data_IF_506193766220
#
_entry.id   IF_506193766220
#
_cell.length_a   1.000
_cell.length_b   1.000
_cell.length_c   1.000
_cell.angle_alpha   90.00
_cell.angle_beta   90.00
_cell.angle_gamma   90.00
#
_symmetry.space_group_name_H-M   'P 1'
#
loop_
_entity.id
_entity.type
_entity.pdbx_description
1 polymer ?
#
# COMPACT_ATOMS: atom_id res chain seq x y z
N UNK A 1 -5.83 -18.59 12.76
CA UNK A 1 -5.20 -17.42 12.46
C UNK A 1 -4.89 -17.41 11.13
N UNK A 2 -5.16 -16.06 10.44
CA UNK A 2 -4.84 -15.64 9.36
C UNK A 2 -3.48 -15.03 9.43
N UNK A 3 -2.36 -15.46 8.87
CA UNK A 3 -0.78 -15.48 8.82
C UNK A 3 -0.47 -13.91 8.39
N UNK A 4 0.07 -13.44 9.42
CA UNK A 4 -0.12 -11.71 9.33
C UNK A 4 1.04 -11.64 8.07
N UNK A 5 0.49 -10.57 7.40
CA UNK A 5 0.60 -10.14 6.52
C UNK A 5 2.25 -9.72 6.68
N UNK A 6 3.49 -9.96 6.51
CA UNK A 6 4.54 -9.45 6.24
C UNK A 6 5.36 -8.39 5.81
N UNK A 7 4.45 -8.25 4.66
CA UNK A 7 4.57 -6.88 4.01
C UNK A 7 4.15 -5.97 4.49
N UNK A 8 2.77 -6.19 5.03
CA UNK A 8 2.23 -4.82 5.96
C UNK A 8 2.77 -4.30 7.18
N UNK A 9 3.11 -5.07 7.89
CA UNK A 9 3.83 -5.05 9.16
C UNK A 9 5.64 -4.54 8.81
N UNK A 10 6.09 -4.65 7.44
CA UNK A 10 7.24 -3.85 7.19
C UNK A 10 6.97 -2.79 6.95
N UNK A 11 6.09 -2.32 6.03
CA UNK A 11 5.47 -1.27 5.41
C UNK A 11 5.22 0.08 6.89
N UNK A 12 4.34 -0.70 7.94
CA UNK A 12 3.86 -0.27 9.21
C UNK A 12 5.43 0.31 9.60
N UNK A 13 6.17 -0.18 9.73
CA UNK A 13 7.40 -0.48 10.84
C UNK A 13 8.36 0.78 10.36
N UNK A 14 7.96 1.12 8.96
CA UNK A 14 8.92 2.18 8.43
C UNK A 14 10.39 2.19 8.07
N UNK A 15 10.74 1.02 8.61
CA UNK A 15 12.13 0.95 8.57
C UNK A 15 12.90 0.81 6.82
N UNK A 16 12.07 0.09 6.38
CA UNK A 16 12.41 -0.39 4.98
C UNK A 16 11.91 0.22 3.55
N UNK A 17 11.24 1.63 3.83
CA UNK A 17 10.75 2.13 2.24
C UNK A 17 11.71 1.85 1.09
N UNK A 18 12.72 2.23 1.30
CA UNK A 18 13.85 2.05 0.37
C UNK A 18 13.75 0.71 -0.74
N UNK A 19 13.34 -0.44 0.38
CA UNK A 19 13.14 -1.87 0.06
C UNK A 19 11.78 -2.35 0.14
N UNK A 20 11.09 -1.76 -0.48
CA UNK A 20 9.59 -2.60 -0.75
C UNK A 20 9.49 -2.87 -2.70
N UNK A 21 9.50 -4.21 -2.87
CA UNK A 21 8.79 -4.61 -4.15
C UNK A 21 7.85 -3.31 -4.69
N UNK A 22 7.43 -3.14 -5.68
CA UNK A 22 6.31 -2.67 -6.28
C UNK A 22 4.98 -3.27 -6.31
N UNK A 23 4.96 -4.60 -7.10
CA UNK A 23 4.24 -5.21 -7.18
C UNK A 23 3.81 -5.87 -5.80
N UNK A 24 4.27 -5.98 -4.80
CA UNK A 24 3.97 -6.23 -3.59
C UNK A 24 3.05 -5.17 -3.04
N UNK A 25 3.80 -3.80 -3.23
CA UNK A 25 2.83 -2.76 -2.66
C UNK A 25 1.02 -2.69 -3.46
N UNK A 26 1.18 -3.18 -4.86
CA UNK A 26 -0.45 -2.89 -5.31
C UNK A 26 -1.01 -4.24 -4.81
N UNK A 27 -0.29 -5.46 -4.80
CA UNK A 27 -0.82 -6.83 -4.10
C UNK A 27 -1.39 -6.20 -2.69
N UNK A 28 -1.05 -5.46 -2.18
CA UNK A 28 -1.57 -5.36 -0.64
C UNK A 28 -2.40 -4.22 -0.49
N UNK A 29 -2.48 -3.48 -1.63
CA UNK A 29 -3.61 -1.72 -1.55
C UNK A 29 -4.76 -3.07 -2.39
N UNK A 30 -4.73 -4.17 -3.45
CA UNK A 30 -5.45 -4.71 -3.95
C UNK A 30 -6.44 -5.85 -2.68
N UNK A 31 -5.91 -5.92 -1.69
CA UNK A 31 -5.93 -7.10 -0.92
C UNK A 31 -6.76 -6.27 0.36
N UNK A 32 -6.35 -4.93 0.59
CA UNK A 32 -6.90 -3.72 1.36
C UNK A 32 -8.41 -2.67 0.61
N UNK A 33 -8.61 -3.58 -0.63
CA UNK A 33 -10.18 -3.34 -0.89
C UNK A 33 -9.91 -1.96 -1.97
N UNK A 34 -8.27 -1.48 -2.49
CA UNK A 34 -8.24 -0.67 -3.08
C UNK A 34 -8.53 -1.18 -4.74
N UNK A 35 -9.09 -0.33 -5.34
CA UNK A 35 -9.60 -0.55 -7.10
C UNK A 35 -8.20 0.24 -7.89
N UNK A 36 -7.32 -0.29 -8.81
CA UNK A 36 -6.59 -0.10 -9.93
C UNK A 36 -6.95 0.15 -10.83
N UNK A 37 -6.50 1.47 -11.24
CA UNK A 37 -6.20 1.91 -12.62
C UNK A 37 -5.00 2.21 -12.87
N UNK A 38 -4.58 1.56 -14.02
CA UNK A 38 -3.48 1.74 -14.87
C UNK A 38 -3.23 2.89 -16.19
N UNK A 39 -2.23 4.13 -15.79
CA UNK A 39 -2.18 5.02 -16.97
C UNK A 39 -1.02 5.22 -17.38
N UNK A 40 -0.14 4.06 -18.52
CA UNK A 40 1.15 4.28 -18.70
C UNK A 40 1.80 3.15 -17.12
N UNK A 41 2.91 4.22 -17.07
CA UNK A 41 3.54 3.30 -15.63
C UNK A 41 2.78 3.76 -14.54
N UNK A 42 1.81 4.38 -14.29
CA UNK A 42 1.07 5.02 -13.38
C UNK A 42 0.36 3.93 -12.90
N UNK A 43 0.24 3.13 -11.76
CA UNK A 43 -0.71 2.68 -11.07
C UNK A 43 -1.57 3.77 -10.06
N UNK A 44 -3.08 3.95 -10.29
CA UNK A 44 -3.88 4.26 -9.49
C UNK A 44 -4.72 4.03 -8.70
N UNK A 45 -4.68 4.06 -7.45
CA UNK A 45 -5.62 3.47 -6.40
C UNK A 45 -6.41 4.55 -5.96
N UNK A 46 -7.63 3.79 -5.80
CA UNK A 46 -8.88 4.59 -5.12
C UNK A 46 -9.79 3.33 -4.21
N UNK A 47 -10.46 4.24 -3.07
CA UNK A 47 -11.17 3.40 -2.48
C UNK A 47 -11.96 3.92 -1.62
N UNK A 48 -13.82 3.36 -1.49
CA UNK A 48 -14.25 4.49 -1.30
C UNK A 48 -14.76 4.69 0.31
N UNK A 49 -14.01 4.32 1.29
CA UNK A 49 -14.03 4.89 2.24
C UNK A 49 -12.66 5.51 2.53
N UNK A 50 -12.05 6.29 1.81
CA UNK A 50 -10.78 6.62 1.65
C UNK A 50 -10.59 7.90 0.57
N UNK A 51 -10.00 9.05 1.17
CA UNK A 51 -10.63 10.40 0.72
C UNK A 51 -9.05 10.47 -0.23
N UNK A 52 -8.19 10.06 0.11
CA UNK A 52 -6.67 9.83 -1.30
C UNK A 52 -6.51 8.99 -1.76
N UNK A 53 -6.35 9.77 -3.22
CA UNK A 53 -5.97 8.73 -4.51
C UNK A 53 -4.35 8.50 -4.06
N UNK A 54 -3.83 7.17 -4.89
CA UNK A 54 -2.31 6.66 -4.30
C UNK A 54 -2.06 6.88 -6.09
N UNK A 55 -1.58 7.47 -6.61
CA UNK A 55 -0.57 7.44 -7.61
C UNK A 55 0.85 6.92 -7.53
N UNK A 56 1.00 5.79 -7.95
CA UNK A 56 1.77 4.78 -7.78
C UNK A 56 2.84 5.02 -8.93
N UNK A 57 3.98 5.10 -8.86
CA UNK A 57 4.78 4.90 -10.23
C UNK A 57 6.18 3.74 -9.89
N UNK A 58 6.66 2.47 -10.40
CA UNK A 58 7.51 1.45 -10.42
C UNK A 58 8.78 2.37 -10.72
N UNK A 59 10.02 2.12 -9.76
CA UNK A 59 11.33 2.31 -9.77
C UNK A 59 11.85 1.20 -10.14
N UNK A 60 12.22 1.20 -11.36
CA UNK A 60 12.07 -0.49 -11.85
C UNK A 60 11.38 -1.59 -11.04
N UNK A 61 11.73 -2.45 -10.01
CA UNK A 61 11.12 -3.43 -9.68
C UNK A 61 10.76 -3.34 -7.97
N UNK A 62 11.27 -1.90 -7.91
CA UNK A 62 10.63 -1.40 -6.42
C UNK A 62 9.77 -0.25 -6.31
N UNK A 63 9.01 0.00 -5.05
CA UNK A 63 8.24 1.61 -5.23
C UNK A 63 9.55 2.74 -5.04
N UNK A 64 8.95 3.91 -4.90
CA UNK A 64 9.78 5.01 -4.39
C UNK A 64 9.55 4.76 -3.19
N UNK A 65 10.62 5.39 -2.29
CA UNK A 65 10.29 5.58 -0.35
C UNK A 65 9.15 6.32 -0.56
N UNK A 66 9.12 7.37 -1.05
CA UNK A 66 8.22 8.27 -0.30
C UNK A 66 6.75 7.83 -0.59
N UNK A 67 6.57 6.92 -2.04
CA UNK A 67 5.37 5.94 -2.27
C UNK A 67 4.90 5.32 -1.39
N UNK A 68 5.73 4.34 -0.77
CA UNK A 68 5.90 3.64 0.67
C UNK A 68 4.99 4.09 1.87
N UNK A 69 5.78 5.62 2.43
CA UNK A 69 5.16 6.46 3.14
C UNK A 69 3.96 7.17 3.17
N UNK A 70 3.63 7.71 1.77
CA UNK A 70 2.19 7.54 1.42
C UNK A 70 1.24 6.37 2.00
N UNK A 71 1.66 5.41 1.11
CA UNK A 71 0.81 4.38 1.30
C UNK A 71 0.84 3.97 2.98
N UNK A 72 1.57 4.14 3.69
CA UNK A 72 1.57 3.92 5.08
C UNK A 72 0.83 4.81 5.70
N UNK A 73 0.70 6.33 5.71
CA UNK A 73 -0.27 7.29 6.06
C UNK A 73 -1.36 6.91 5.69
N UNK A 74 -1.84 6.37 4.77
CA UNK A 74 -3.12 6.32 4.31
C UNK A 74 -3.52 5.27 5.40
N UNK A 75 -2.61 3.84 5.44
CA UNK A 75 -2.70 2.84 6.46
C UNK A 75 -3.23 3.18 7.41
N UNK A 76 -2.39 4.00 8.10
CA UNK A 76 -2.58 4.32 9.31
C UNK A 76 -4.17 5.28 9.85
N UNK A 77 -3.69 6.38 8.89
CA UNK A 77 -4.96 7.21 9.01
C UNK A 77 -6.43 6.64 9.11
N UNK A 78 -6.63 5.17 8.20
CA UNK A 78 -7.85 5.00 7.93
C UNK A 78 -7.99 3.52 8.60
N UNK A 79 -7.22 3.46 9.24
CA UNK A 79 -6.90 2.07 10.14
C UNK A 79 -6.70 0.34 9.40
N UNK A 80 -6.30 1.09 8.48
CA UNK A 80 -6.47 -0.49 7.12
C UNK A 80 -5.52 -1.74 7.60
N UNK A 81 -6.29 -2.86 7.65
CA UNK A 81 -5.43 -3.75 7.73
C UNK A 81 -5.05 -3.94 8.94
N UNK A 82 -6.22 -3.94 10.07
CA UNK A 82 -5.94 -4.58 11.37
C UNK A 82 -7.35 -5.30 11.26
N UNK A 83 -7.74 -6.27 11.79
CA UNK A 83 -8.49 -6.85 11.78
C UNK A 83 -9.80 -6.33 13.14
N UNK A 84 -10.95 -5.98 12.62
CA UNK A 84 -12.02 -5.82 13.74
C UNK A 84 -12.44 -7.03 14.20
N UNK A 85 -11.52 -7.45 15.44
CA UNK A 85 -11.90 -8.06 16.25
C UNK A 85 -13.43 -7.17 16.97
N UNK A 86 -14.11 -8.07 16.86
CA UNK A 86 -15.32 -7.31 17.80
C UNK A 86 -15.11 -7.95 19.43
#
# INVERSE_FOLDING_TARGET
>A
MRRPNKLLERILRGTSDANIPFAGICQLLGKLGFEERIRGSHHIFTKQSVDEILNLQPKGAKAKPYQVKQVRNVILKYKLGGEEDD
#
